data_IF_719343176830
#
_entry.id   IF_719343176830
#
_cell.length_a   1.000
_cell.length_b   1.000
_cell.length_c   1.000
_cell.angle_alpha   90.00
_cell.angle_beta   90.00
_cell.angle_gamma   90.00
#
_symmetry.space_group_name_H-M   'P 1'
#
loop_
_entity.id
_entity.type
_entity.pdbx_description
1 polymer ?
#
# COMPACT_ATOMS: atom_id res chain seq x y z
N UNK A 1 17.77 -4.86 22.47
CA UNK A 1 16.38 -5.38 22.24
C UNK A 1 16.35 -5.22 20.83
N UNK A 2 15.67 -6.13 20.12
CA UNK A 2 15.65 -6.06 18.59
C UNK A 2 14.37 -5.61 17.79
N UNK A 3 13.56 -5.06 17.08
CA UNK A 3 12.48 -5.11 16.39
C UNK A 3 12.58 -6.36 15.72
N UNK A 4 11.56 -7.49 15.81
CA UNK A 4 11.30 -8.63 14.72
C UNK A 4 10.98 -8.12 13.98
N UNK A 5 9.70 -6.96 13.19
CA UNK A 5 9.19 -6.92 12.35
C UNK A 5 7.90 -5.75 12.75
N UNK A 6 7.54 -5.42 11.68
CA UNK A 6 7.18 -3.49 11.75
C UNK A 6 5.96 -3.90 10.77
N UNK A 7 4.52 -3.56 11.18
CA UNK A 7 3.90 -3.56 9.63
C UNK A 7 2.60 -1.98 10.30
N UNK A 8 2.01 -1.76 9.35
CA UNK A 8 0.64 -0.38 9.60
C UNK A 8 -0.68 -1.66 9.41
N UNK A 9 -1.38 -1.03 10.04
CA UNK A 9 -2.66 -1.46 10.07
C UNK A 9 -3.46 -0.31 9.39
N UNK A 10 -3.97 -1.17 8.73
CA UNK A 10 -4.81 0.18 7.55
C UNK A 10 -6.38 -0.66 8.14
N UNK A 11 -7.62 0.23 8.41
CA UNK A 11 -8.61 0.35 9.18
C UNK A 11 -9.75 0.24 7.81
N UNK A 12 -10.36 -0.97 7.76
CA UNK A 12 -11.37 -1.13 6.71
C UNK A 12 -12.60 -1.42 6.69
N UNK A 13 -13.82 -0.78 6.18
CA UNK A 13 -15.25 -1.07 6.01
C UNK A 13 -15.02 -1.99 4.77
N UNK A 14 -13.91 -2.35 4.11
CA UNK A 14 -13.90 -2.97 2.98
C UNK A 14 -12.79 -4.29 3.12
N UNK A 15 -12.52 -4.80 3.63
CA UNK A 15 -11.70 -6.18 3.67
C UNK A 15 -11.10 -6.84 2.61
N UNK A 16 -12.15 -7.30 1.86
CA UNK A 16 -12.12 -8.31 1.11
C UNK A 16 -11.46 -7.68 -0.48
N UNK A 17 -11.33 -6.07 -0.29
CA UNK A 17 -11.66 -5.32 -1.47
C UNK A 17 -10.53 -4.42 -1.37
N UNK A 18 -10.12 -4.07 0.24
CA UNK A 18 -8.43 -4.08 0.45
C UNK A 18 -7.74 -5.20 0.03
N UNK A 19 -7.96 -6.12 0.56
CA UNK A 19 -6.81 -7.10 0.43
C UNK A 19 -6.54 -7.74 -1.61
N UNK A 20 -7.75 -7.54 -1.93
CA UNK A 20 -7.31 -7.86 -3.28
C UNK A 20 -6.91 -6.39 -4.03
N UNK A 21 -7.09 -5.14 -3.64
CA UNK A 21 -6.23 -3.96 -4.26
C UNK A 21 -4.69 -4.55 -4.32
N UNK A 22 -4.14 -4.92 -3.02
CA UNK A 22 -2.82 -4.98 -2.77
C UNK A 22 -2.02 -6.28 -3.14
N UNK A 23 -2.95 -7.25 -3.44
CA UNK A 23 -2.92 -8.32 -4.10
C UNK A 23 -2.46 -8.35 -5.67
N UNK A 24 -3.71 -7.95 -6.06
CA UNK A 24 -3.78 -7.13 -7.76
C UNK A 24 -2.85 -6.34 -8.25
N UNK A 25 -2.62 -5.57 -7.31
CA UNK A 25 -1.87 -4.46 -8.27
C UNK A 25 -0.60 -4.16 -7.69
N UNK A 26 0.19 -4.53 -6.52
CA UNK A 26 1.21 -4.99 -6.24
C UNK A 26 1.96 -6.10 -6.04
N UNK A 27 1.05 -7.07 -5.75
CA UNK A 27 1.34 -8.54 -5.96
C UNK A 27 2.23 -9.34 -4.47
N UNK A 28 1.54 -8.41 -3.43
CA UNK A 28 1.30 -9.14 -2.07
C UNK A 28 0.85 -10.52 -2.45
N UNK A 29 1.53 -11.30 -1.22
CA UNK A 29 0.97 -12.30 -0.76
C UNK A 29 -0.15 -12.60 0.12
N UNK A 30 -1.05 -13.36 0.59
CA UNK A 30 -1.98 -13.50 1.81
C UNK A 30 -1.10 -14.39 2.64
N UNK A 31 -0.96 -13.71 4.08
CA UNK A 31 -0.74 -14.61 4.85
C UNK A 31 -1.48 -15.30 5.81
N UNK A 32 -2.19 -14.58 6.25
CA UNK A 32 -3.36 -14.99 6.76
C UNK A 32 -4.39 -14.11 6.53
N UNK A 33 -6.23 -14.52 6.51
CA UNK A 33 -6.97 -14.17 6.21
C UNK A 33 -8.41 -14.29 6.90
N UNK A 34 -8.90 -13.40 7.49
CA UNK A 34 -10.38 -13.77 8.13
C UNK A 34 -11.23 -12.59 7.86
N UNK A 35 -12.42 -12.73 8.66
CA UNK A 35 -13.53 -11.76 8.24
C UNK A 35 -13.09 -10.73 9.48
N UNK A 36 -11.82 -10.60 9.74
CA UNK A 36 -11.50 -9.29 10.96
C UNK A 36 -10.10 -8.56 10.69
N UNK A 37 -9.80 -9.66 9.81
CA UNK A 37 -8.08 -9.27 9.73
C UNK A 37 -7.07 -10.00 8.62
N UNK A 38 -6.69 -9.01 8.07
CA UNK A 38 -5.85 -9.63 6.55
C UNK A 38 -4.75 -9.29 6.98
N UNK A 39 -3.64 -10.25 6.83
CA UNK A 39 -2.16 -10.08 6.85
C UNK A 39 -1.82 -10.14 4.98
N UNK A 40 -1.10 -9.34 4.76
CA UNK A 40 -0.17 -9.38 3.81
C UNK A 40 1.23 -9.27 3.82
N UNK A 41 1.95 -10.12 2.46
CA UNK A 41 3.59 -10.11 2.93
C UNK A 41 4.17 -9.97 1.87
N UNK A 42 5.10 -9.47 1.40
CA UNK A 42 5.66 -9.40 0.17
C UNK A 42 7.09 -10.51 0.88
N UNK A 43 6.71 -11.79 0.26
CA UNK A 43 8.10 -12.55 0.55
C UNK A 43 9.66 -12.30 0.46
N UNK A 44 9.84 -11.37 -0.87
CA UNK A 44 11.09 -11.08 -1.71
C UNK A 44 11.82 -9.91 -0.61
N UNK A 45 10.59 -9.23 -0.24
CA UNK A 45 11.09 -8.20 0.79
C UNK A 45 11.16 -8.01 1.98
N UNK A 46 9.89 -8.70 2.48
CA UNK A 46 9.68 -8.78 4.06
C UNK A 46 8.77 -7.85 4.21
N UNK A 47 8.07 -7.23 3.43
CA UNK A 47 7.23 -6.33 3.95
C UNK A 47 5.47 -6.94 4.29
N UNK A 48 5.36 -6.12 5.12
CA UNK A 48 4.06 -7.01 6.02
C UNK A 48 2.92 -5.28 5.39
N UNK A 49 2.02 -5.54 5.28
CA UNK A 49 0.47 -5.06 5.63
C UNK A 49 -0.50 -5.58 6.53
N UNK A 50 -0.94 -5.34 7.21
CA UNK A 50 -2.09 -5.58 8.39
C UNK A 50 -3.51 -4.60 7.58
N UNK A 51 -4.71 -5.52 7.75
CA UNK A 51 -6.07 -4.55 7.46
C UNK A 51 -6.88 -5.05 8.89
N UNK A 52 -7.44 -4.66 9.43
CA UNK A 52 -8.22 -4.77 10.16
C UNK A 52 -9.83 -4.26 9.64
N UNK A 53 -10.68 -5.13 10.41
CA UNK A 53 -11.86 -4.57 10.31
C UNK A 53 -11.84 -3.19 10.98
N UNK A 54 -13.00 -2.20 10.49
CA UNK A 54 -12.66 -1.12 11.58
C UNK A 54 -13.87 -1.13 12.53
N UNK A 55 -14.33 -1.65 12.75
CA UNK A 55 -15.21 -2.17 13.86
C UNK A 55 -15.39 -3.16 14.59
N UNK A 56 -14.54 -3.27 14.74
CA UNK A 56 -13.75 -4.67 15.36
C UNK A 56 -13.08 -4.13 16.97
N UNK A 57 -13.29 -4.91 17.37
CA UNK A 57 -13.66 -4.38 19.21
C UNK A 57 -11.80 -4.30 19.34
N UNK A 58 -10.80 -4.90 18.76
CA UNK A 58 -9.67 -4.81 19.28
C UNK A 58 -9.08 -3.63 18.32
N UNK A 59 -9.59 -2.87 17.57
CA UNK A 59 -9.41 -1.51 16.75
C UNK A 59 -9.98 -0.11 17.97
N UNK A 60 -8.67 0.22 18.12
CA UNK A 60 -8.50 1.53 19.37
C UNK A 60 -9.45 2.93 18.76
N UNK A 61 -10.69 3.59 19.22
CA UNK A 61 -11.39 4.53 18.84
C UNK A 61 -10.64 4.89 18.22
N UNK A 62 -9.60 5.75 18.39
CA UNK A 62 -9.61 7.06 18.02
C UNK A 62 -8.99 6.76 17.14
N UNK A 63 -8.86 5.54 16.03
CA UNK A 63 -8.07 5.60 14.85
C UNK A 63 -8.87 4.76 13.70
N UNK A 64 -10.64 4.90 14.56
CA UNK A 64 -11.53 4.59 13.63
C UNK A 64 -11.93 5.33 12.57
N UNK A 65 -12.13 6.46 13.22
CA UNK A 65 -12.43 7.81 11.70
C UNK A 65 -12.02 8.04 10.55
N UNK A 66 -11.20 7.11 10.27
CA UNK A 66 -10.54 7.18 8.81
C UNK A 66 -9.04 7.74 8.82
N UNK A 67 -8.55 8.09 7.78
CA UNK A 67 -7.06 8.38 7.16
C UNK A 67 -6.65 9.87 7.01
N UNK A 68 -5.65 10.12 8.01
CA UNK A 68 -5.19 11.62 7.76
C UNK A 68 -3.70 11.39 8.32
N UNK A 69 -2.82 12.07 7.33
CA UNK A 69 -1.62 12.86 8.49
C UNK A 69 -0.50 11.63 7.62
N UNK A 70 -0.84 10.13 7.18
CA UNK A 70 0.43 9.89 6.87
C UNK A 70 -0.37 8.86 5.26
N UNK A 71 0.35 8.39 4.45
CA UNK A 71 0.45 7.59 3.03
C UNK A 71 1.45 6.51 3.60
N UNK A 72 1.23 5.51 2.35
CA UNK A 72 2.11 4.84 2.46
C UNK A 72 3.43 4.77 0.68
N UNK A 73 4.42 4.75 0.90
CA UNK A 73 5.49 4.74 0.19
C UNK A 73 5.78 2.84 -0.06
N UNK A 74 5.65 2.45 -1.54
CA UNK A 74 6.25 1.56 -1.91
C UNK A 74 7.07 1.27 -3.15
N UNK A 75 7.95 1.05 -3.09
CA UNK A 75 9.37 1.41 -3.99
C UNK A 75 9.45 -0.01 -4.99
N UNK A 76 8.86 -0.18 -5.81
CA UNK A 76 9.29 -1.24 -7.13
C UNK A 76 9.89 -1.29 -7.74
N UNK A 77 10.47 -2.23 -8.93
CA UNK A 77 11.33 -2.44 -9.91
C UNK A 77 10.97 -1.19 -11.17
N UNK A 78 9.72 -1.04 -11.28
CA UNK A 78 9.11 -0.54 -12.42
C UNK A 78 7.71 -0.04 -12.55
N UNK A 79 8.00 1.26 -12.09
CA UNK A 79 6.12 2.14 -11.78
C UNK A 79 5.35 1.82 -13.33
N UNK A 80 5.65 2.20 -14.46
CA UNK A 80 4.87 1.72 -15.49
C UNK A 80 3.97 0.81 -15.88
N UNK A 81 5.03 -0.36 -14.91
CA UNK A 81 3.99 -2.02 -15.04
C UNK A 81 2.92 -1.56 -14.11
N UNK A 82 3.08 -1.10 -12.93
CA UNK A 82 1.99 -0.88 -12.41
C UNK A 82 0.92 0.08 -12.69
N UNK A 83 1.42 1.18 -13.08
CA UNK A 83 0.46 1.91 -13.92
C UNK A 83 -0.68 1.69 -14.76
N UNK A 84 0.09 0.42 -16.02
CA UNK A 84 -0.97 -0.14 -16.94
C UNK A 84 -1.87 -0.98 -15.90
N UNK A 85 -1.44 -1.58 -15.04
CA UNK A 85 -2.28 -2.64 -14.41
C UNK A 85 -3.39 -1.83 -13.35
N UNK A 86 -3.00 -0.64 -12.85
CA UNK A 86 -4.16 0.00 -12.12
C UNK A 86 -4.92 0.25 -13.16
N UNK A 87 -4.66 0.89 -14.44
CA UNK A 87 -5.78 1.78 -15.19
C UNK A 87 -6.36 0.26 -15.76
N UNK A 88 -6.16 -0.76 -16.10
CA UNK A 88 -6.77 -2.32 -16.35
C UNK A 88 -7.73 -2.50 -14.92
N UNK A 89 -7.43 -2.21 -13.85
CA UNK A 89 -8.17 -2.37 -12.69
C UNK A 89 -8.78 -2.07 -12.58
N UNK A 90 -9.02 -0.71 -13.10
CA UNK A 90 -10.03 0.74 -12.42
C UNK A 90 -9.99 1.13 -11.04
N UNK A 91 -8.20 0.96 -11.04
CA UNK A 91 -8.07 2.11 -9.64
C UNK A 91 -7.80 3.10 -9.93
N UNK A 92 -8.65 4.46 -9.10
CA UNK A 92 -8.42 5.55 -8.89
C UNK A 92 -6.89 6.29 -8.93
N UNK A 93 -6.61 7.14 -9.84
CA UNK A 93 -5.20 7.56 -10.50
C UNK A 93 -5.31 8.98 -10.11
N UNK A 94 -4.80 9.65 -8.58
CA UNK A 94 -4.80 10.32 -7.99
C UNK A 94 -3.49 11.33 -8.83
N UNK A 95 -2.38 10.79 -9.62
CA UNK A 95 -1.24 11.51 -10.00
C UNK A 95 -0.68 10.55 -10.91
N UNK A 96 -1.01 10.72 -12.17
CA UNK A 96 0.24 9.96 -13.00
C UNK A 96 1.53 9.73 -12.95
N UNK A 97 2.07 8.81 -13.41
CA UNK A 97 3.47 8.80 -13.23
C UNK A 97 4.30 10.15 -13.59
N UNK A 98 5.32 10.53 -13.01
CA UNK A 98 6.16 11.48 -13.37
C UNK A 98 7.77 11.26 -12.46
N UNK A 99 8.55 12.06 -12.99
CA UNK A 99 9.70 12.34 -12.12
C UNK A 99 9.82 13.27 -11.33
N UNK A 100 10.27 12.39 -10.27
CA UNK A 100 10.41 13.54 -9.34
C UNK A 100 12.15 14.27 -8.81
N UNK A 101 12.62 14.75 -8.73
CA UNK A 101 13.41 15.46 -8.33
C UNK A 101 14.94 14.96 -7.60
N UNK A 102 14.44 14.10 -6.70
CA UNK A 102 15.36 13.13 -5.94
C UNK A 102 15.35 11.87 -6.43
N UNK A 103 15.14 11.54 -7.71
CA UNK A 103 16.21 10.19 -8.58
C UNK A 103 14.74 8.99 -8.33
N UNK A 104 13.62 9.32 -7.84
CA UNK A 104 12.38 8.78 -8.36
C UNK A 104 11.09 9.20 -8.99
N UNK A 105 10.56 8.27 -9.92
CA UNK A 105 9.63 8.47 -10.66
C UNK A 105 8.18 7.60 -9.98
N UNK A 106 7.31 8.41 -9.92
CA UNK A 106 5.93 8.67 -8.52
C UNK A 106 4.86 8.59 -9.38
N UNK A 107 4.03 7.37 -9.03
CA UNK A 107 2.48 7.72 -9.37
C UNK A 107 1.54 7.53 -8.15
N UNK A 108 0.62 8.19 -8.18
CA UNK A 108 0.15 8.29 -6.55
C UNK A 108 -1.50 7.60 -7.10
N UNK A 109 -2.11 6.38 -6.67
CA UNK A 109 -3.14 6.04 -6.52
C UNK A 109 -3.97 5.92 -4.77
N UNK A 110 -5.12 5.66 -4.93
CA UNK A 110 -5.69 5.42 -3.34
C UNK A 110 -6.46 4.11 -3.72
N UNK A 111 -6.36 3.54 -2.24
CA UNK A 111 -7.12 2.16 -1.76
C UNK A 111 -8.64 2.13 -2.35
N UNK A 112 -8.94 1.31 -1.86
CA UNK A 112 -10.64 1.27 -1.41
C UNK A 112 -10.96 2.03 -0.33
N UNK A 113 -10.18 2.40 0.77
CA UNK A 113 -10.35 3.04 1.94
C UNK A 113 -9.57 4.59 1.65
N UNK A 114 -9.60 4.95 0.71
CA UNK A 114 -9.41 6.32 0.28
C UNK A 114 -7.85 6.25 0.59
N UNK A 115 -7.04 5.56 1.63
CA UNK A 115 -5.86 5.65 1.62
C UNK A 115 -4.57 5.76 0.92
N UNK A 116 -3.82 6.90 0.81
CA UNK A 116 -2.85 7.28 -0.55
C UNK A 116 -1.85 6.29 -0.30
N UNK A 117 -1.28 5.64 -1.60
CA UNK A 117 -0.51 4.87 -1.75
C UNK A 117 0.53 5.94 -2.85
N UNK A 118 1.73 5.71 -2.41
CA UNK A 118 3.09 6.41 -3.31
C UNK A 118 3.97 5.05 -3.82
N UNK A 119 3.04 5.05 -5.32
CA UNK A 119 4.21 3.55 -5.98
C UNK A 119 5.37 4.35 -6.48
N UNK A 120 6.40 4.13 -6.30
CA UNK A 120 7.68 4.82 -6.80
C UNK A 120 8.63 3.98 -7.47
N UNK A 121 9.52 4.26 -8.44
CA UNK A 121 10.32 3.36 -9.12
C UNK A 121 11.82 3.95 -9.52
N UNK A 122 12.79 3.81 -9.48
CA UNK A 122 14.24 4.44 -9.61
C UNK A 122 14.46 5.16 -10.71
N UNK A 123 14.67 6.64 -10.96
CA UNK A 123 14.73 7.00 -12.61
C UNK A 123 16.58 6.65 -12.59
N UNK A 124 16.56 6.90 -13.94
CA UNK A 124 17.89 6.98 -14.47
C UNK A 124 19.34 7.25 -13.80
N UNK A 125 18.46 8.35 -13.33
CA UNK A 125 19.25 9.31 -12.19
C UNK A 125 19.97 8.81 -10.60
N UNK A 126 21.31 8.96 -10.30
CA UNK A 126 21.49 8.16 -9.48
C UNK A 126 20.59 8.52 -8.38
N UNK A 127 20.26 7.48 -7.41
CA UNK A 127 19.12 7.30 -6.26
C UNK A 127 20.09 8.46 -5.15
N UNK A 128 18.65 8.88 -4.77
CA UNK A 128 18.77 10.01 -3.73
C UNK A 128 18.91 8.16 -2.25
N UNK A 129 18.79 8.83 -1.53
CA UNK A 129 18.84 8.05 -0.03
C UNK A 129 18.06 8.47 0.67
N UNK A 130 16.50 7.67 0.47
CA UNK A 130 15.35 8.31 1.27
C UNK A 130 14.78 7.49 1.96
#
# INVERSE_FOLDING_TARGET
MAIARSFVNICSDQLAATRDFYVDLLGFQVAYDSDWFVQLIDSDSGTIIGIMARDHELVPDHVRGGFGGSYITIVVDDVETIYARAKDLGIPIVEEPRDLFYGQRRLLVTDPNRFLVDVSSPTTSPPTDL
#
